data_IF_431980204747
#
_entry.id   IF_431980204747
#
_cell.length_a   1.000
_cell.length_b   1.000
_cell.length_c   1.000
_cell.angle_alpha   90.00
_cell.angle_beta   90.00
_cell.angle_gamma   90.00
#
_symmetry.space_group_name_H-M   'P 1'
#
loop_
_entity.id
_entity.type
_entity.pdbx_description
1 polymer ?
#
# COMPACT_ATOMS: atom_id res chain seq x y z
N UNK A 1 3.06 61.05 -25.27
CA UNK A 1 3.36 60.48 -24.03
C UNK A 1 2.28 59.75 -23.57
N UNK A 2 0.99 59.69 -24.00
CA UNK A 2 -0.17 59.14 -23.15
C UNK A 2 -0.49 57.50 -23.74
N UNK A 3 0.26 57.20 -24.66
CA UNK A 3 0.08 56.07 -25.51
C UNK A 3 1.15 55.06 -24.94
N UNK A 4 2.23 55.63 -24.30
CA UNK A 4 3.25 54.79 -23.73
C UNK A 4 3.01 54.20 -22.36
N UNK A 5 2.08 55.31 -21.31
CA UNK A 5 1.33 55.14 -20.31
C UNK A 5 0.50 53.84 -20.26
N UNK A 6 -0.34 53.88 -21.04
CA UNK A 6 -1.53 53.09 -21.47
C UNK A 6 -0.92 51.41 -21.97
N UNK A 7 0.36 51.67 -22.43
CA UNK A 7 1.07 50.21 -22.61
C UNK A 7 1.55 49.94 -21.07
N UNK A 8 2.70 50.67 -20.36
CA UNK A 8 2.99 50.06 -19.19
C UNK A 8 1.75 49.58 -18.18
N UNK A 9 0.53 50.52 -18.32
CA UNK A 9 -0.24 49.84 -17.51
C UNK A 9 -0.74 48.41 -17.86
N UNK A 10 -0.77 48.07 -19.24
CA UNK A 10 -1.40 46.84 -19.61
C UNK A 10 -0.24 45.93 -19.32
N UNK A 11 1.09 46.12 -19.49
CA UNK A 11 1.75 44.70 -19.17
C UNK A 11 1.28 44.95 -17.42
N UNK A 12 1.45 45.74 -16.64
CA UNK A 12 1.49 45.02 -15.05
C UNK A 12 0.41 44.63 -15.04
N UNK A 13 -0.88 44.48 -15.67
CA UNK A 13 -2.24 43.65 -15.46
C UNK A 13 -1.87 42.36 -16.37
N UNK A 14 -0.92 42.42 -16.81
CA UNK A 14 -0.88 40.92 -17.42
C UNK A 14 0.52 40.17 -16.62
N UNK A 15 0.93 40.84 -16.11
CA UNK A 15 2.11 40.41 -14.97
C UNK A 15 1.31 39.41 -13.70
N UNK A 16 -0.43 39.33 -13.00
CA UNK A 16 -0.49 38.62 -12.30
C UNK A 16 -1.18 37.75 -12.46
N UNK A 17 -1.74 37.11 -13.61
CA UNK A 17 -1.80 35.84 -14.16
C UNK A 17 -0.95 34.62 -13.63
N UNK A 18 -0.35 34.59 -12.28
CA UNK A 18 0.73 33.06 -12.33
C UNK A 18 -0.51 32.16 -11.67
N UNK A 19 -0.76 30.84 -12.92
CA UNK A 19 -1.79 29.69 -13.15
C UNK A 19 -0.47 28.96 -11.94
N UNK A 20 -0.71 29.06 -10.50
CA UNK A 20 -0.11 28.33 -9.67
C UNK A 20 -0.76 26.93 -9.83
N UNK A 21 0.15 25.88 -10.88
CA UNK A 21 -0.48 24.18 -10.66
C UNK A 21 0.04 24.35 -9.28
N UNK A 22 -0.62 24.18 -8.53
CA UNK A 22 -0.09 23.70 -7.27
C UNK A 22 -0.39 21.58 -7.60
N UNK A 23 0.88 21.60 -7.69
CA UNK A 23 1.24 20.29 -7.25
C UNK A 23 0.97 19.45 -6.41
N UNK A 24 -0.42 18.68 -6.08
CA UNK A 24 -0.53 18.35 -5.05
C UNK A 24 0.36 17.09 -4.50
N UNK A 25 1.26 18.14 -3.72
CA UNK A 25 2.66 17.47 -2.81
C UNK A 25 1.93 16.61 -1.53
N UNK A 26 1.78 15.11 -1.81
CA UNK A 26 1.44 14.02 -1.11
C UNK A 26 0.21 13.59 -1.39
N UNK A 27 0.16 12.48 -2.75
CA UNK A 27 -0.65 11.54 -2.57
C UNK A 27 0.28 10.55 -1.42
N UNK A 28 -0.75 9.67 -0.53
CA UNK A 28 -0.69 9.79 0.65
C UNK A 28 0.28 8.15 0.18
N UNK A 29 1.91 8.18 0.39
CA UNK A 29 2.63 7.10 -0.17
C UNK A 29 2.44 5.80 0.63
N UNK A 30 1.92 4.71 -0.38
CA UNK A 30 1.43 3.41 0.11
C UNK A 30 2.49 2.43 0.01
N UNK A 31 2.72 2.01 1.34
CA UNK A 31 4.01 1.36 1.12
C UNK A 31 3.09 -0.42 0.73
N UNK A 32 4.25 -0.90 -0.12
CA UNK A 32 3.60 -2.04 -0.05
C UNK A 32 4.68 -3.68 0.36
N UNK A 33 4.07 -4.39 1.17
CA UNK A 33 5.40 -5.35 1.86
C UNK A 33 4.18 -6.69 1.12
N UNK A 34 5.60 -7.68 0.99
CA UNK A 34 5.42 -9.01 0.34
C UNK A 34 5.74 -10.30 1.76
N UNK A 35 5.45 -10.80 2.27
CA UNK A 35 5.41 -11.47 3.15
C UNK A 35 5.22 -12.79 3.12
N UNK A 36 6.92 -13.33 2.96
CA UNK A 36 6.96 -15.27 2.58
C UNK A 36 6.36 -15.87 3.53
N UNK A 37 5.94 -16.79 3.71
CA UNK A 37 5.74 -17.15 4.90
C UNK A 37 5.66 -19.13 4.62
N UNK A 38 5.89 -19.66 5.37
CA UNK A 38 6.12 -21.40 4.77
C UNK A 38 4.28 -21.90 5.52
N UNK A 39 3.55 -21.87 4.65
CA UNK A 39 1.97 -22.34 5.06
C UNK A 39 2.24 -23.41 4.15
N UNK A 40 2.75 -24.13 3.23
CA UNK A 40 3.25 -25.06 2.63
C UNK A 40 1.50 -25.58 2.37
N UNK A 41 0.70 -24.96 1.71
CA UNK A 41 -0.84 -25.29 0.93
C UNK A 41 -0.87 -26.31 0.02
N UNK A 42 0.01 -26.24 -0.69
CA UNK A 42 0.08 -27.47 -1.92
C UNK A 42 0.49 -29.34 -1.18
N UNK A 43 1.31 -28.71 0.30
CA UNK A 43 1.43 -30.34 1.08
C UNK A 43 0.25 -30.35 1.66
N UNK A 44 -1.00 -29.74 2.31
CA UNK A 44 -1.82 -30.09 2.54
C UNK A 44 -3.23 -30.96 1.75
N UNK A 45 -3.13 -30.56 0.58
CA UNK A 45 -3.90 -31.62 -0.65
C UNK A 45 -2.88 -32.96 -0.81
N UNK A 46 -3.55 -33.88 -1.45
CA UNK A 46 -3.36 -34.85 -2.28
C UNK A 46 -3.26 -34.81 -3.75
N UNK A 47 -3.15 -35.85 -4.01
CA UNK A 47 -3.03 -35.96 -5.69
C UNK A 47 -4.31 -35.94 -6.52
N UNK A 48 -5.37 -36.59 -5.50
CA UNK A 48 -7.17 -36.27 -5.96
C UNK A 48 -7.63 -34.53 -5.14
N UNK A 49 -6.86 -33.45 -4.92
CA UNK A 49 -7.02 -32.31 -4.81
C UNK A 49 -7.80 -32.30 -3.21
N UNK A 50 -7.84 -33.37 -2.83
CA UNK A 50 -8.49 -33.42 -1.44
C UNK A 50 -7.67 -33.25 -0.20
N UNK A 51 -8.41 -32.55 0.73
CA UNK A 51 -7.81 -32.21 1.89
C UNK A 51 -7.33 -33.41 2.82
N UNK A 52 -6.32 -33.51 3.01
CA UNK A 52 -5.26 -34.62 3.97
C UNK A 52 -5.55 -35.11 5.73
N UNK A 53 -5.80 -33.87 6.06
CA UNK A 53 -6.06 -33.66 7.29
C UNK A 53 -7.16 -33.80 7.84
N UNK A 54 -7.58 -34.27 9.33
CA UNK A 54 -8.85 -34.44 9.89
C UNK A 54 -9.41 -32.58 9.78
N UNK A 55 -10.94 -32.60 9.34
CA UNK A 55 -11.65 -31.54 9.69
C UNK A 55 -11.15 -30.27 10.64
N UNK A 56 -11.08 -28.97 9.74
CA UNK A 56 -10.16 -28.06 10.71
C UNK A 56 -9.31 -28.21 12.20
N UNK A 57 -8.26 -29.32 11.00
CA UNK A 57 -7.13 -29.76 11.85
C UNK A 57 -6.55 -28.86 10.51
N UNK A 58 -4.97 -27.89 10.91
CA UNK A 58 -3.86 -27.73 10.29
C UNK A 58 -3.00 -28.50 9.88
N UNK A 59 -1.92 -28.63 9.39
CA UNK A 59 -0.35 -29.83 9.52
C UNK A 59 0.26 -28.68 10.70
N UNK A 60 0.89 -29.34 11.21
CA UNK A 60 1.69 -28.83 12.77
C UNK A 60 2.88 -28.30 11.84
N UNK A 61 3.49 -28.74 10.69
CA UNK A 61 4.89 -27.94 9.58
C UNK A 61 4.24 -26.69 9.66
N UNK A 62 3.09 -26.16 9.19
CA UNK A 62 2.65 -25.01 8.88
C UNK A 62 2.38 -23.62 9.99
N UNK A 63 2.29 -24.26 11.06
CA UNK A 63 1.94 -23.43 12.43
C UNK A 63 3.06 -22.16 12.64
N UNK A 64 4.39 -22.49 12.56
CA UNK A 64 5.28 -21.21 12.58
C UNK A 64 5.22 -20.74 11.36
N UNK A 65 4.78 -20.95 10.47
CA UNK A 65 4.37 -19.53 9.02
C UNK A 65 2.83 -18.99 9.62
N UNK A 66 1.68 -19.94 9.86
CA UNK A 66 0.90 -19.16 10.62
C UNK A 66 1.14 -17.98 11.46
N UNK A 67 1.80 -18.32 12.58
CA UNK A 67 2.43 -17.29 13.70
C UNK A 67 2.71 -16.19 13.07
N UNK A 68 3.73 -16.47 12.16
CA UNK A 68 4.71 -15.64 11.62
C UNK A 68 3.60 -14.70 10.91
N UNK A 69 2.61 -14.62 10.06
CA UNK A 69 1.27 -14.09 9.64
C UNK A 69 0.32 -13.36 10.37
N UNK A 70 0.01 -13.99 11.73
CA UNK A 70 -0.87 -13.37 12.39
C UNK A 70 0.29 -12.45 12.99
N UNK A 71 1.28 -12.42 13.52
CA UNK A 71 2.23 -11.52 14.24
C UNK A 71 2.48 -10.29 13.21
N UNK A 72 2.39 -10.25 11.84
CA UNK A 72 2.61 -9.32 10.98
C UNK A 72 1.07 -8.34 11.01
N UNK A 73 0.33 -9.34 11.10
CA UNK A 73 -1.30 -8.46 10.97
C UNK A 73 -1.67 -7.94 12.38
N UNK A 74 -0.92 -8.35 13.57
CA UNK A 74 -1.18 -7.72 14.83
C UNK A 74 -0.17 -6.24 14.63
N UNK A 75 1.03 -6.32 14.11
CA UNK A 75 1.99 -5.26 13.52
C UNK A 75 1.33 -4.29 12.69
N UNK A 76 0.68 -5.29 11.71
CA UNK A 76 -0.11 -3.66 10.70
C UNK A 76 -1.20 -3.12 11.32
N UNK A 77 -1.89 -3.70 12.10
CA UNK A 77 -3.08 -3.02 12.99
C UNK A 77 -2.75 -1.82 14.09
N UNK A 78 -0.84 -2.05 14.45
CA UNK A 78 -0.47 -0.99 15.32
C UNK A 78 -0.01 -0.23 14.38
N UNK A 79 0.19 -0.38 13.14
CA UNK A 79 0.59 0.72 12.51
C UNK A 79 -0.15 1.40 11.45
N UNK A 80 -1.64 0.61 11.21
CA UNK A 80 -3.18 1.08 10.73
C UNK A 80 -3.38 2.60 11.94
N UNK A 81 -3.13 2.25 13.39
CA UNK A 81 -3.39 3.17 14.02
C UNK A 81 -2.34 4.68 13.98
N UNK A 82 -1.25 4.35 13.65
CA UNK A 82 -0.65 5.33 13.36
C UNK A 82 -0.59 5.86 12.24
N UNK A 83 -1.76 5.63 11.14
CA UNK A 83 -2.53 5.91 9.65
C UNK A 83 -1.38 5.97 8.67
N UNK A 84 -0.33 5.42 8.96
CA UNK A 84 0.60 4.81 7.94
C UNK A 84 -0.36 3.80 7.05
N UNK A 85 -0.60 4.17 5.32
CA UNK A 85 -1.44 3.10 4.87
C UNK A 85 0.10 2.06 4.29
N UNK A 86 -0.28 1.14 4.56
CA UNK A 86 -0.15 -0.09 4.23
C UNK A 86 -0.43 -1.17 3.43
N UNK A 87 -0.13 -1.67 2.22
CA UNK A 87 -0.75 -3.19 1.81
C UNK A 87 -0.32 -4.25 2.20
N UNK A 88 -0.30 -5.15 2.70
CA UNK A 88 0.60 -6.38 2.90
C UNK A 88 0.26 -7.68 2.03
N UNK A 89 0.15 -8.26 1.19
CA UNK A 89 0.60 -9.59 0.45
C UNK A 89 1.18 -10.88 1.06
N UNK A 90 0.70 -11.83 1.64
CA UNK A 90 0.80 -12.87 1.97
C UNK A 90 1.52 -14.07 1.00
N UNK A 91 2.35 -14.22 1.11
CA UNK A 91 3.23 -15.56 0.09
C UNK A 91 3.17 -16.98 0.43
N UNK A 92 2.50 -17.51 -0.24
CA UNK A 92 3.25 -19.02 0.74
C UNK A 92 4.53 -19.60 -0.22
N UNK A 93 5.63 -20.47 0.63
CA UNK A 93 6.58 -20.91 -0.53
C UNK A 93 7.16 -21.84 0.17
#
# INVERSE_FOLDING_TARGET
MKGRFYFLLFIVFCSKTQLTLAQPSSAKQLFRIGLFAPLYLDSAFDKNSTYRFPPKSFPKYSTPGLELVEGAFLALDTLNKLKVPIELIVIDT
#
